data_IF_322192615204
#
_entry.id   IF_322192615204
#
_cell.length_a   1.000
_cell.length_b   1.000
_cell.length_c   1.000
_cell.angle_alpha   90.00
_cell.angle_beta   90.00
_cell.angle_gamma   90.00
#
_symmetry.space_group_name_H-M   'P 1'
#
loop_
_entity.id
_entity.type
_entity.pdbx_description
1 polymer ?
#
# COMPACT_ATOMS: atom_id res chain seq x y z
N UNK A 1 14.82 -4.86 4.47
CA UNK A 1 14.43 -3.49 4.46
C UNK A 1 13.45 -3.63 2.98
N UNK A 2 12.46 -3.10 2.95
CA UNK A 2 11.43 -2.75 1.44
C UNK A 2 12.64 -1.24 0.60
N UNK A 3 12.78 -1.63 -0.12
CA UNK A 3 13.53 -0.49 -1.06
C UNK A 3 12.74 0.15 -1.90
N UNK A 4 12.54 1.38 -1.23
CA UNK A 4 11.34 2.20 -1.81
C UNK A 4 11.79 3.30 -3.23
N UNK A 5 10.95 3.43 -3.54
CA UNK A 5 11.46 3.86 -5.42
C UNK A 5 11.15 5.69 -4.67
N UNK A 6 12.56 6.45 -4.82
CA UNK A 6 12.80 7.88 -4.78
C UNK A 6 12.33 8.50 -5.10
N UNK A 7 12.08 8.48 -6.17
CA UNK A 7 10.92 9.17 -7.56
C UNK A 7 9.51 9.72 -6.48
N UNK A 8 9.02 8.24 -6.60
CA UNK A 8 7.64 8.28 -5.43
C UNK A 8 7.38 8.94 -4.08
N UNK A 9 8.76 8.81 -3.54
CA UNK A 9 8.87 9.37 -2.19
C UNK A 9 8.86 10.69 -2.17
N UNK A 10 9.95 11.02 -2.95
CA UNK A 10 9.63 12.73 -3.44
C UNK A 10 8.59 13.45 -4.03
N UNK A 11 7.67 12.78 -4.81
CA UNK A 11 6.62 13.18 -4.79
C UNK A 11 5.65 13.84 -3.95
N UNK A 12 5.59 12.41 -3.05
CA UNK A 12 4.68 12.34 -1.58
C UNK A 12 5.44 13.57 -0.80
N UNK A 13 6.35 13.56 -0.65
CA UNK A 13 6.79 14.24 0.70
C UNK A 13 6.67 16.25 -0.04
N UNK A 14 6.36 16.46 -1.34
CA UNK A 14 6.16 17.70 -1.70
C UNK A 14 4.58 17.78 -0.88
N UNK A 15 4.16 17.27 -0.82
CA UNK A 15 2.82 17.40 0.28
C UNK A 15 2.93 17.18 1.75
N UNK A 16 4.33 17.32 1.93
CA UNK A 16 4.20 17.35 3.50
C UNK A 16 5.08 18.22 4.18
N UNK A 17 4.60 18.90 5.02
CA UNK A 17 5.66 20.01 5.68
C UNK A 17 6.70 19.81 7.10
N UNK A 18 6.36 18.96 7.91
CA UNK A 18 6.88 18.51 9.08
C UNK A 18 7.22 17.44 9.23
N UNK A 19 7.61 16.67 8.56
CA UNK A 19 7.54 15.23 8.29
C UNK A 19 8.14 14.94 6.80
N UNK A 20 8.07 13.07 7.06
CA UNK A 20 8.18 12.86 5.80
C UNK A 20 7.78 11.67 5.79
N UNK A 21 7.25 11.39 4.50
CA UNK A 21 6.27 9.59 4.08
C UNK A 21 7.56 8.69 4.87
N UNK A 22 8.75 8.86 5.12
CA UNK A 22 9.63 7.61 5.44
C UNK A 22 9.38 7.46 7.06
N UNK A 23 9.36 9.29 7.55
CA UNK A 23 9.23 8.90 9.02
C UNK A 23 7.74 8.29 9.61
N UNK A 24 6.94 8.96 8.88
CA UNK A 24 5.81 8.10 9.02
C UNK A 24 5.52 6.46 9.20
N UNK A 25 6.21 6.25 8.04
CA UNK A 25 6.63 4.49 8.15
C UNK A 25 7.06 3.71 9.31
N UNK A 26 8.22 4.47 9.52
CA UNK A 26 9.03 3.95 10.85
C UNK A 26 8.69 3.92 11.84
N UNK A 27 7.50 4.96 12.19
CA UNK A 27 6.72 5.11 13.29
C UNK A 27 5.63 3.80 13.30
N UNK A 28 5.58 3.66 12.30
CA UNK A 28 3.74 3.01 11.94
C UNK A 28 4.01 1.41 11.53
N UNK A 29 5.08 1.35 11.89
CA UNK A 29 5.64 -0.46 11.31
C UNK A 29 4.68 -1.67 11.62
N UNK A 30 4.25 -0.93 12.22
CA UNK A 30 3.37 -2.51 12.83
C UNK A 30 1.67 -2.11 12.02
N UNK A 31 1.46 -0.89 12.03
CA UNK A 31 0.39 -0.21 11.76
C UNK A 31 0.38 0.84 10.83
N UNK A 32 0.56 0.92 9.65
CA UNK A 32 0.45 2.12 9.15
C UNK A 32 -1.03 1.71 8.54
N UNK A 33 -2.11 3.09 8.32
CA UNK A 33 -3.08 3.28 8.24
C UNK A 33 -3.36 3.91 6.81
N UNK A 34 -3.93 3.37 5.93
CA UNK A 34 -4.64 4.42 4.49
C UNK A 34 -5.77 4.08 4.12
N UNK A 35 -6.28 5.23 3.33
CA UNK A 35 -7.72 5.20 2.64
C UNK A 35 -7.20 4.26 0.96
N UNK A 36 -7.88 3.61 0.53
CA UNK A 36 -8.14 3.04 -0.36
C UNK A 36 -9.17 3.16 -1.44
N UNK A 37 -9.22 3.99 -2.69
CA UNK A 37 -10.54 4.71 -3.29
C UNK A 37 -10.11 4.42 -4.66
N UNK A 38 -9.73 2.89 -5.11
CA UNK A 38 -9.89 2.59 -6.50
C UNK A 38 -11.03 2.71 -7.12
N UNK A 39 -11.12 2.71 -8.49
CA UNK A 39 -12.56 3.05 -9.10
C UNK A 39 -12.48 1.50 -9.76
N UNK A 40 -13.60 0.94 -10.21
CA UNK A 40 -14.03 -0.29 -11.01
C UNK A 40 -12.65 -0.61 -12.17
N UNK A 41 -12.16 0.07 -12.90
CA UNK A 41 -11.21 -0.01 -13.57
C UNK A 41 -9.86 -0.21 -13.28
N UNK A 42 -9.24 0.44 -11.95
CA UNK A 42 -8.25 0.02 -11.26
C UNK A 42 -8.23 -1.32 -10.48
N UNK A 43 -9.57 -1.42 -10.23
CA UNK A 43 -9.29 -2.43 -8.87
C UNK A 43 -9.47 -4.00 -10.23
N UNK A 44 -9.98 -4.06 -11.34
CA UNK A 44 -9.85 -4.86 -12.40
C UNK A 44 -8.65 -5.11 -13.13
N UNK A 45 -7.09 -3.99 -12.72
CA UNK A 45 -6.27 -4.07 -13.18
C UNK A 45 -5.28 -5.69 -12.71
N UNK A 46 -4.35 -5.91 -13.61
CA UNK A 46 -3.74 -7.18 -12.53
C UNK A 46 -2.43 -6.96 -11.93
N UNK A 47 -2.02 -7.76 -10.98
CA UNK A 47 -1.57 -6.63 -9.96
C UNK A 47 -0.25 -6.39 -10.49
N UNK A 48 0.20 -6.51 -11.46
CA UNK A 48 1.72 -6.52 -12.31
C UNK A 48 1.50 -4.57 -12.15
N UNK A 49 0.56 -4.21 -11.96
CA UNK A 49 0.80 -2.66 -12.13
C UNK A 49 1.15 -2.30 -10.78
N UNK A 50 1.33 -2.85 -9.68
CA UNK A 50 1.87 -2.90 -7.85
C UNK A 50 3.25 -2.77 -8.58
N UNK A 51 3.75 -3.31 -9.32
CA UNK A 51 4.97 -3.00 -9.20
C UNK A 51 6.12 -3.69 -8.24
N UNK A 52 5.52 -5.14 -7.81
CA UNK A 52 6.18 -6.27 -6.93
C UNK A 52 7.10 -6.62 -7.12
N UNK A 53 8.34 -7.36 -6.42
CA UNK A 53 8.99 -7.80 -6.73
C UNK A 53 8.81 -9.42 -6.57
N UNK A 54 9.65 -10.47 -7.50
CA UNK A 54 8.70 -11.57 -8.06
C UNK A 54 8.58 -12.37 -6.80
N UNK A 55 8.93 -12.37 -5.78
CA UNK A 55 8.36 -13.22 -4.74
C UNK A 55 7.07 -12.85 -4.41
N UNK A 56 6.65 -11.45 -3.69
CA UNK A 56 5.36 -11.01 -3.61
C UNK A 56 4.85 -11.13 -4.39
N UNK A 57 4.82 -11.22 -5.80
CA UNK A 57 4.19 -11.73 -7.15
C UNK A 57 4.26 -12.55 -6.95
N UNK A 58 4.88 -13.80 -6.78
CA UNK A 58 4.55 -14.99 -7.03
C UNK A 58 4.01 -15.66 -6.04
N UNK A 59 3.88 -15.03 -4.62
CA UNK A 59 2.66 -15.67 -3.70
C UNK A 59 1.69 -15.45 -3.69
N UNK A 60 1.20 -14.19 -4.30
CA UNK A 60 -0.10 -13.57 -4.25
C UNK A 60 -0.50 -14.29 -5.85
N UNK A 61 -0.16 -14.09 -6.89
CA UNK A 61 -0.26 -15.41 -8.24
C UNK A 61 -0.60 -16.87 -7.30
N UNK A 62 0.04 -17.53 -6.82
CA UNK A 62 -0.22 -18.78 -6.14
C UNK A 62 -1.22 -18.64 -5.64
N UNK A 63 -1.77 -18.17 -4.64
CA UNK A 63 -2.61 -18.22 -3.68
C UNK A 63 -4.13 -17.52 -4.28
N UNK A 64 -4.19 -17.18 -5.67
CA UNK A 64 -5.38 -17.31 -6.77
C UNK A 64 -5.53 -15.40 -6.52
N UNK A 65 -4.49 -14.53 -6.24
CA UNK A 65 -4.84 -13.09 -6.42
C UNK A 65 -4.15 -12.71 -7.65
N UNK A 66 -5.47 -12.36 -8.34
CA UNK A 66 -4.57 -12.07 -9.61
C UNK A 66 -5.05 -10.73 -10.50
N UNK A 67 -6.07 -10.18 -9.38
CA UNK A 67 -6.35 -8.22 -9.51
C UNK A 67 -6.11 -7.50 -8.42
N UNK A 68 -5.78 -6.64 -8.14
CA UNK A 68 -5.35 -5.21 -7.60
C UNK A 68 -6.78 -5.20 -6.48
N UNK A 69 -7.98 -5.70 -7.11
CA UNK A 69 -9.62 -6.06 -6.63
C UNK A 69 -8.94 -7.23 -5.66
N UNK A 70 -8.61 -8.02 -6.57
CA UNK A 70 -8.60 -9.59 -5.54
C UNK A 70 -7.52 -8.74 -4.18
N UNK A 71 -6.69 -8.73 -4.06
CA UNK A 71 -5.51 -8.18 -3.18
C UNK A 71 -6.58 -7.72 -1.89
N UNK A 72 -7.06 -6.52 -2.57
CA UNK A 72 -7.74 -5.35 -1.78
C UNK A 72 -8.74 -6.13 -0.72
N UNK A 73 -9.81 -6.91 -1.10
CA UNK A 73 -10.55 -7.78 -0.71
C UNK A 73 -10.15 -8.51 0.09
N UNK A 74 -8.98 -9.07 -0.06
CA UNK A 74 -8.44 -10.54 0.86
C UNK A 74 -7.97 -9.92 2.00
N UNK A 75 -7.29 -8.46 1.88
CA UNK A 75 -7.01 -7.93 2.74
C UNK A 75 -7.82 -6.49 3.46
N UNK A 76 -9.44 -6.94 3.66
CA UNK A 76 -10.00 -6.07 3.56
C UNK A 76 -10.10 -6.10 5.25
N UNK A 77 -9.80 -5.63 6.33
CA UNK A 77 -9.96 -5.47 7.75
C UNK A 77 -11.07 -5.16 8.71
N UNK A 78 -11.34 -6.29 9.33
CA UNK A 78 -12.19 -6.72 10.30
C UNK A 78 -11.98 -5.99 11.61
N UNK A 79 -12.87 -5.37 12.29
CA UNK A 79 -12.32 -4.09 12.89
C UNK A 79 -10.83 -4.07 14.26
N UNK A 80 -10.49 -5.71 14.16
CA UNK A 80 -9.36 -5.64 15.15
C UNK A 80 -8.35 -6.17 14.03
N UNK A 81 -8.29 -6.25 13.28
CA UNK A 81 -7.22 -6.62 12.12
C UNK A 81 -6.67 -5.85 11.08
N UNK A 82 -5.19 -5.33 11.32
CA UNK A 82 -4.39 -4.90 10.42
C UNK A 82 -4.84 -5.52 9.01
N UNK A 83 -4.52 -5.03 7.77
CA UNK A 83 -4.01 -5.63 6.44
C UNK A 83 -3.03 -6.41 6.71
N UNK A 84 -2.00 -5.98 7.43
CA UNK A 84 -0.67 -6.89 7.34
C UNK A 84 -0.74 -8.25 7.88
N UNK A 85 -1.67 -8.00 8.89
CA UNK A 85 -2.09 -9.48 9.62
C UNK A 85 -2.78 -10.28 8.82
N UNK A 86 -3.81 -9.83 7.89
CA UNK A 86 -4.58 -10.38 7.06
C UNK A 86 -3.10 -11.22 6.08
N UNK A 87 -2.82 -10.86 5.40
CA UNK A 87 -1.71 -10.62 4.46
C UNK A 87 -0.64 -11.48 4.93
N UNK A 88 -0.45 -11.86 6.08
CA UNK A 88 0.44 -12.99 7.01
C UNK A 88 -0.35 -14.35 6.80
N UNK A 89 -1.23 -14.46 6.94
CA UNK A 89 -2.32 -15.61 6.71
C UNK A 89 -1.92 -16.59 5.15
N UNK A 90 -1.43 -15.51 4.53
CA UNK A 90 -0.96 -16.16 3.13
C UNK A 90 0.00 -17.23 3.34
N UNK A 91 0.08 -18.23 2.92
CA UNK A 91 1.31 -19.39 3.40
C UNK A 91 2.36 -18.91 2.83
N UNK A 92 3.61 -19.00 3.32
CA UNK A 92 5.08 -18.63 2.48
C UNK A 92 5.04 -17.41 2.33
N UNK A 93 4.35 -16.33 2.66
CA UNK A 93 3.85 -14.92 3.19
C UNK A 93 4.88 -14.07 4.06
N UNK A 94 6.02 -13.85 4.07
CA UNK A 94 6.61 -13.26 5.24
C UNK A 94 6.40 -11.98 5.63
N UNK A 95 6.71 -11.35 6.72
CA UNK A 95 6.55 -9.60 7.01
C UNK A 95 7.01 -8.81 6.56
N UNK A 96 8.29 -9.27 5.56
CA UNK A 96 8.69 -7.87 4.74
C UNK A 96 7.64 -8.43 3.08
N UNK A 97 7.48 -8.97 3.20
CA UNK A 97 6.50 -9.51 1.70
C UNK A 97 5.35 -8.61 1.69
N UNK A 98 5.06 -8.77 3.33
CA UNK A 98 3.51 -8.02 3.53
C UNK A 98 3.44 -6.33 3.16
N UNK A 99 4.22 -6.22 3.93
CA UNK A 99 4.52 -4.63 4.39
C UNK A 99 5.62 -4.24 2.67
N UNK A 100 5.73 -4.74 1.61
CA UNK A 100 5.63 -4.59 0.66
C UNK A 100 4.64 -4.15 -0.30
N UNK A 101 3.65 -5.35 -0.38
CA UNK A 101 2.29 -5.45 -0.75
C UNK A 101 1.99 -3.86 -0.33
N UNK A 102 1.68 -3.98 0.91
CA UNK A 102 1.35 -2.84 1.35
C UNK A 102 1.40 -1.57 1.18
N UNK A 103 2.80 -1.27 0.95
CA UNK A 103 3.57 -0.02 0.49
C UNK A 103 2.96 0.31 -0.93
N UNK A 104 3.32 -0.72 -1.72
CA UNK A 104 2.71 -0.75 -3.58
C UNK A 104 1.75 -0.03 -3.45
N UNK A 105 0.37 -1.43 -2.59
CA UNK A 105 -0.70 -0.74 -3.23
C UNK A 105 -1.21 0.71 -2.40
N UNK A 106 -0.42 1.32 -1.00
CA UNK A 106 -0.51 2.97 -0.97
C UNK A 106 0.11 3.27 -2.21
N UNK A 107 1.41 3.13 -2.88
CA UNK A 107 2.00 3.75 -3.91
C UNK A 107 1.10 4.28 -5.42
N UNK A 108 0.70 3.24 -5.54
CA UNK A 108 -0.62 2.84 -6.63
C UNK A 108 -1.81 3.98 -6.48
N UNK A 109 -2.00 4.38 -5.58
CA UNK A 109 -3.59 4.82 -4.77
C UNK A 109 -2.84 6.24 -4.87
N UNK A 110 -1.96 6.74 -4.03
CA UNK A 110 -1.01 7.79 -4.58
C UNK A 110 -1.09 8.52 -6.01
N UNK A 111 -0.52 7.46 -6.90
CA UNK A 111 -0.03 7.82 -8.76
C UNK A 111 -1.53 7.67 -9.39
N UNK A 112 -2.83 7.27 -8.83
CA UNK A 112 -3.57 7.23 -9.73
C UNK A 112 -4.57 8.14 -9.04
N UNK A 113 -4.62 8.97 -8.30
CA UNK A 113 -4.95 9.71 -7.75
C UNK A 113 -4.88 11.32 -8.59
N UNK A 114 -5.66 11.96 -9.06
CA UNK A 114 -5.92 13.16 -9.69
C UNK A 114 -5.14 14.34 -9.00
N UNK A 115 -4.34 14.86 -9.29
CA UNK A 115 -3.15 16.06 -8.84
C UNK A 115 -3.71 16.98 -8.14
N UNK A 116 -5.07 17.26 -8.17
CA UNK A 116 -5.83 18.37 -7.33
C UNK A 116 -6.28 17.57 -6.32
N UNK A 117 -6.49 15.85 -5.85
CA UNK A 117 -6.64 15.29 -4.57
C UNK A 117 -5.52 14.36 -3.79
N UNK A 118 -4.41 15.17 -4.43
CA UNK A 118 -3.01 14.49 -3.72
C UNK A 118 -2.99 15.16 -2.59
N UNK A 119 -2.65 16.38 -2.74
CA UNK A 119 -2.50 16.99 -1.20
C UNK A 119 -3.41 16.50 -0.36
N UNK A 120 -5.09 16.83 -0.46
CA UNK A 120 -5.81 16.31 1.13
C UNK A 120 -5.58 14.78 1.16
N UNK A 121 -5.14 13.97 0.22
CA UNK A 121 -5.07 12.51 0.63
C UNK A 121 -3.67 12.23 1.53
N UNK A 122 -2.36 12.90 1.48
CA UNK A 122 -1.42 13.19 1.80
C UNK A 122 -1.68 13.60 3.22
N UNK A 123 -2.79 14.35 3.62
CA UNK A 123 -2.96 15.27 4.94
C UNK A 123 -3.59 14.85 5.72
N UNK A 124 -4.36 13.90 4.97
CA UNK A 124 -5.30 12.80 5.85
C UNK A 124 -4.47 11.36 6.13
N UNK A 125 -3.25 11.07 5.16
CA UNK A 125 -2.57 9.62 6.09
C UNK A 125 -1.46 10.61 7.33
N UNK A 126 -0.90 11.82 6.99
CA UNK A 126 -0.38 12.20 8.24
C UNK A 126 -1.59 12.15 9.19
N UNK A 127 -2.62 12.39 9.61
CA UNK A 127 -3.39 12.75 10.69
C UNK A 127 -3.93 11.20 10.81
N UNK A 128 -4.04 10.70 9.84
CA UNK A 128 -4.33 8.59 10.76
C UNK A 128 -3.57 8.14 11.04
N UNK A 129 -1.97 8.94 11.19
CA UNK A 129 -0.84 7.99 11.41
C UNK A 129 0.13 9.19 12.42
N UNK A 130 -0.84 9.75 13.42
CA UNK A 130 -0.14 10.17 14.07
C UNK A 130 -0.09 9.61 15.76
#
# INVERSE_FOLDING_TARGET
MIELNESILREMNRYLNDTTIEEIFIRNRKMFHFKVMFTSEQMAQDIDVLDLRPRAYNCLKRYGYNTVGDVINGVETREEESSKRQLLKIRNLGRNTAEEILMKIFYYQFLVLPDEKKCDYMQKIVTANQ
#
